data_IF_133972466888
#
_entry.id   IF_133972466888
#
_cell.length_a   1.000
_cell.length_b   1.000
_cell.length_c   1.000
_cell.angle_alpha   90.00
_cell.angle_beta   90.00
_cell.angle_gamma   90.00
#
_symmetry.space_group_name_H-M   'P 1'
#
loop_
_entity.id
_entity.type
_entity.pdbx_description
1 polymer ?
#
# COMPACT_ATOMS: atom_id res chain seq x y z
N UNK A 1 -15.87 29.56 15.77
CA UNK A 1 -15.70 27.61 16.30
C UNK A 1 -15.02 27.14 15.34
N UNK A 2 -13.81 27.58 15.02
CA UNK A 2 -13.04 26.68 14.22
C UNK A 2 -12.22 26.26 14.18
N UNK A 3 -11.52 24.82 13.81
CA UNK A 3 -10.36 23.98 13.34
C UNK A 3 -10.19 23.07 14.63
N UNK A 4 -10.20 23.21 15.89
CA UNK A 4 -10.09 22.61 16.58
C UNK A 4 -11.37 21.81 17.24
N UNK A 5 -12.75 22.24 16.70
CA UNK A 5 -14.11 21.48 16.71
C UNK A 5 -14.16 20.76 15.44
N UNK A 6 -13.35 20.33 14.35
CA UNK A 6 -13.01 19.59 13.28
C UNK A 6 -12.30 18.33 13.41
N UNK A 7 -11.12 18.80 14.44
CA UNK A 7 -9.96 17.47 14.65
C UNK A 7 -10.92 17.17 15.82
N UNK A 8 -11.35 17.46 17.14
CA UNK A 8 -12.11 16.22 17.63
C UNK A 8 -13.62 15.77 17.20
N UNK A 9 -14.16 16.31 15.92
CA UNK A 9 -14.92 15.49 15.44
C UNK A 9 -14.30 14.17 14.53
N UNK A 10 -13.20 14.82 14.13
CA UNK A 10 -12.87 13.63 13.41
C UNK A 10 -11.89 12.30 13.81
N UNK A 11 -11.15 12.80 15.11
CA UNK A 11 -10.68 12.24 16.27
C UNK A 11 -12.23 11.09 17.01
N UNK A 12 -13.11 12.29 17.21
CA UNK A 12 -14.48 11.22 17.71
C UNK A 12 -14.69 10.06 17.26
N UNK A 13 -14.85 10.16 15.36
CA UNK A 13 -15.35 9.04 14.48
C UNK A 13 -13.72 8.12 13.59
N UNK A 14 -13.01 8.79 14.42
CA UNK A 14 -10.87 7.69 14.42
C UNK A 14 -11.05 6.64 15.22
N UNK A 15 -11.57 7.06 16.47
CA UNK A 15 -11.28 6.52 17.50
C UNK A 15 -12.24 5.08 17.71
N UNK A 16 -12.93 4.82 17.29
CA UNK A 16 -13.82 3.02 17.79
C UNK A 16 -13.13 2.77 16.70
N UNK A 17 -12.75 2.77 15.43
CA UNK A 17 -12.44 2.19 14.75
C UNK A 17 -10.35 1.54 14.86
N UNK A 18 -9.55 2.59 15.22
CA UNK A 18 -8.73 2.20 15.93
C UNK A 18 -7.97 1.68 16.93
N UNK A 19 -9.40 1.78 17.88
CA UNK A 19 -9.39 0.75 19.23
C UNK A 19 -9.84 -0.74 18.72
N UNK A 20 -10.58 -0.78 17.77
CA UNK A 20 -11.07 -2.19 17.26
C UNK A 20 -9.70 -2.85 16.36
N UNK A 21 -9.04 -1.89 15.38
CA UNK A 21 -8.01 -2.39 15.10
C UNK A 21 -6.85 -2.79 15.91
N UNK A 22 -6.66 -2.38 17.81
CA UNK A 22 -5.51 -2.32 18.48
C UNK A 22 -6.49 -3.57 19.42
N UNK A 23 -7.60 -3.65 19.32
CA UNK A 23 -7.93 -5.13 19.73
C UNK A 23 -7.63 -6.39 18.86
N UNK A 24 -7.94 -6.17 17.48
CA UNK A 24 -7.23 -7.03 16.67
C UNK A 24 -6.02 -7.91 16.26
N UNK A 25 -5.01 -6.64 17.09
CA UNK A 25 -3.44 -6.95 17.19
C UNK A 25 -3.64 -7.36 18.62
N UNK A 26 -3.55 -7.09 19.42
CA UNK A 26 -3.69 -7.53 20.93
C UNK A 26 -4.39 -9.24 20.77
N UNK A 27 -5.14 -9.82 20.37
CA UNK A 27 -5.91 -11.37 19.51
C UNK A 27 -5.28 -11.54 18.89
N UNK A 28 -4.83 -11.12 18.27
CA UNK A 28 -3.44 -11.88 16.86
C UNK A 28 -2.26 -12.34 18.40
N UNK A 29 -1.80 -11.03 18.67
CA UNK A 29 -0.53 -11.48 19.40
C UNK A 29 -0.86 -12.43 20.58
N UNK A 30 -1.89 -12.77 21.06
CA UNK A 30 -2.40 -13.45 21.80
C UNK A 30 -2.32 -15.42 21.51
N UNK A 31 -3.43 -15.19 20.14
CA UNK A 31 -3.24 -16.36 19.45
C UNK A 31 -1.86 -16.91 18.95
N UNK A 32 -0.99 -16.29 18.42
CA UNK A 32 0.34 -16.39 18.10
C UNK A 32 0.95 -16.84 19.45
N UNK A 33 1.11 -16.16 20.54
CA UNK A 33 1.92 -16.40 21.92
C UNK A 33 1.12 -17.75 22.32
N UNK A 34 -0.27 -18.14 22.53
CA UNK A 34 -0.36 -19.82 22.70
C UNK A 34 -0.09 -20.61 21.68
N UNK A 35 -0.14 -20.52 20.29
CA UNK A 35 0.37 -21.47 19.64
C UNK A 35 1.78 -21.79 19.60
N UNK A 36 2.64 -20.51 20.03
CA UNK A 36 4.02 -20.78 20.89
C UNK A 36 3.95 -21.92 21.99
N UNK A 37 3.41 -21.31 23.09
CA UNK A 37 3.38 -22.43 24.39
C UNK A 37 3.14 -23.87 24.05
N UNK A 38 1.66 -23.67 23.04
CA UNK A 38 1.36 -25.43 22.68
C UNK A 38 2.79 -25.83 22.19
N UNK A 39 3.12 -25.60 21.06
CA UNK A 39 4.60 -25.92 20.42
C UNK A 39 5.59 -26.68 21.25
N UNK A 40 6.12 -25.62 22.22
CA UNK A 40 7.18 -25.56 23.16
C UNK A 40 7.13 -26.94 23.86
N UNK A 41 5.13 -26.82 24.48
CA UNK A 41 4.67 -28.09 25.41
C UNK A 41 4.99 -29.23 24.66
N UNK A 42 4.58 -28.91 23.22
CA UNK A 42 4.57 -30.56 22.89
C UNK A 42 6.37 -31.00 22.27
N UNK A 43 7.33 -30.57 22.62
CA UNK A 43 8.29 -30.98 22.40
C UNK A 43 8.96 -31.16 20.77
N UNK A 44 8.60 -30.25 20.63
CA UNK A 44 8.57 -30.33 18.81
C UNK A 44 9.84 -29.25 18.15
N UNK A 45 10.82 -30.37 18.16
CA UNK A 45 12.52 -29.41 17.69
C UNK A 45 12.00 -29.09 16.23
N UNK A 46 10.34 -27.92 16.03
CA UNK A 46 10.42 -26.78 14.74
C UNK A 46 11.43 -25.58 15.12
N UNK A 47 11.56 -25.59 13.62
CA UNK A 47 12.35 -23.88 13.52
C UNK A 47 11.79 -22.90 14.52
N UNK A 48 11.85 -22.29 15.25
CA UNK A 48 12.35 -21.09 16.51
C UNK A 48 11.82 -20.14 15.38
N UNK A 49 10.86 -20.04 14.63
CA UNK A 49 10.87 -18.53 13.87
C UNK A 49 10.48 -17.21 14.92
N UNK A 50 11.55 -16.08 14.06
CA UNK A 50 11.46 -15.23 15.42
C UNK A 50 10.08 -14.82 15.04
N UNK A 51 9.31 -14.82 16.39
CA UNK A 51 8.48 -13.78 16.49
C UNK A 51 8.15 -12.50 17.16
N UNK A 52 7.69 -11.67 16.01
CA UNK A 52 7.99 -10.33 16.44
C UNK A 52 5.74 -10.32 17.25
N UNK A 53 6.36 -8.91 18.29
CA UNK A 53 4.86 -8.72 18.39
C UNK A 53 4.19 -7.32 17.33
N UNK A 54 3.00 -7.67 16.81
CA UNK A 54 2.37 -6.67 16.36
C UNK A 54 1.54 -5.52 16.83
N UNK A 55 1.30 -6.12 18.17
CA UNK A 55 0.86 -4.62 19.22
C UNK A 55 2.24 -3.80 19.88
N UNK A 56 2.67 -3.20 19.21
CA UNK A 56 3.61 -2.09 19.71
C UNK A 56 3.16 -0.54 19.24
N UNK A 57 3.87 0.35 20.00
CA UNK A 57 3.97 1.76 19.65
C UNK A 57 3.97 2.31 18.70
N UNK A 58 5.03 1.44 18.11
CA UNK A 58 5.32 1.67 16.54
C UNK A 58 4.37 1.42 15.69
N UNK A 59 3.21 0.51 15.68
CA UNK A 59 1.87 -0.72 15.31
C UNK A 59 1.18 0.37 15.40
N UNK A 60 1.13 0.91 16.65
CA UNK A 60 0.07 1.73 17.03
C UNK A 60 -0.08 3.43 16.42
N UNK A 61 1.11 3.85 16.03
CA UNK A 61 1.40 5.29 15.66
C UNK A 61 0.99 4.60 13.73
N UNK A 62 1.52 3.88 13.58
CA UNK A 62 0.78 3.58 11.73
C UNK A 62 0.00 3.25 11.82
N UNK A 63 -0.72 2.53 12.66
CA UNK A 63 -2.30 2.47 12.34
C UNK A 63 -3.16 3.69 12.62
N UNK A 64 -2.71 4.83 13.18
CA UNK A 64 -3.00 5.60 13.94
C UNK A 64 -3.21 6.79 12.61
N UNK A 65 -1.50 6.98 12.54
CA UNK A 65 -1.36 7.73 10.87
C UNK A 65 -2.00 7.33 10.19
N UNK A 66 -2.16 6.09 9.48
CA UNK A 66 -3.13 5.51 8.39
C UNK A 66 -5.15 6.37 8.32
N UNK A 67 -5.43 6.54 9.63
CA UNK A 67 -6.45 6.79 9.54
C UNK A 67 -6.43 8.92 9.67
N UNK A 68 -5.21 9.29 10.12
CA UNK A 68 -5.45 10.54 10.50
C UNK A 68 -5.08 10.59 8.33
N UNK A 69 -4.12 10.09 7.56
CA UNK A 69 -4.09 10.09 5.90
C UNK A 69 -5.10 10.54 5.53
N UNK A 70 -6.40 9.35 5.88
CA UNK A 70 -7.09 8.72 5.01
C UNK A 70 -8.28 10.27 5.36
N UNK A 71 -8.48 10.94 6.83
CA UNK A 71 -9.56 11.77 7.20
C UNK A 71 -8.93 13.11 6.22
N UNK A 72 -7.46 13.26 6.44
CA UNK A 72 -6.81 14.86 6.05
C UNK A 72 -6.83 15.02 4.36
N UNK A 73 -6.92 13.84 3.50
CA UNK A 73 -6.96 13.88 2.40
C UNK A 73 -7.63 14.33 1.49
N UNK A 74 -6.51 15.43 0.78
CA UNK A 74 -7.48 16.59 -0.15
C UNK A 74 -7.96 16.29 -1.05
N UNK A 75 -7.98 14.66 -1.70
CA UNK A 75 -8.56 14.62 -2.77
C UNK A 75 -10.07 13.92 -2.34
N UNK A 76 -11.05 14.16 -3.50
CA UNK A 76 -12.32 14.04 -3.11
C UNK A 76 -13.02 13.35 -4.47
N UNK A 77 -13.94 12.28 -4.59
CA UNK A 77 -14.82 12.04 -5.92
C UNK A 77 -15.43 13.33 -6.80
N UNK A 78 -14.88 13.68 -7.70
CA UNK A 78 -15.63 14.57 -8.12
C UNK A 78 -14.71 15.93 -8.59
N UNK A 79 -13.93 16.43 -7.41
CA UNK A 79 -13.23 17.55 -7.50
C UNK A 79 -12.11 17.58 -8.43
N UNK A 80 -11.00 18.24 -8.47
CA UNK A 80 -9.53 18.90 -8.96
C UNK A 80 -8.88 17.45 -8.70
N UNK A 81 -8.21 17.14 -9.05
CA UNK A 81 -6.57 16.23 -8.75
C UNK A 81 -5.56 17.12 -8.46
N UNK A 82 -5.09 16.59 -7.12
CA UNK A 82 -3.85 17.11 -6.75
C UNK A 82 -2.66 17.08 -7.45
N UNK A 83 -2.12 18.44 -8.08
CA UNK A 83 -0.73 18.14 -8.51
C UNK A 83 0.46 17.78 -7.65
N UNK A 84 0.48 16.70 -7.18
CA UNK A 84 1.77 16.62 -6.38
C UNK A 84 2.87 16.57 -6.83
N UNK A 85 4.06 16.38 -6.68
CA UNK A 85 5.39 16.38 -7.26
C UNK A 85 5.94 15.04 -7.14
N UNK A 86 6.52 14.55 -7.84
CA UNK A 86 7.31 13.00 -7.95
C UNK A 86 8.30 12.84 -9.00
N UNK A 87 8.90 12.14 -8.40
CA UNK A 87 10.40 11.98 -8.54
C UNK A 87 10.23 10.91 -9.94
N UNK A 88 10.93 10.73 -11.04
CA UNK A 88 10.73 9.56 -11.82
C UNK A 88 12.26 9.03 -11.61
N UNK A 89 11.26 7.17 -11.68
CA UNK A 89 12.51 6.44 -11.37
C UNK A 89 12.94 5.76 -13.24
N UNK A 90 14.40 6.29 -13.45
CA UNK A 90 14.58 5.56 -14.38
C UNK A 90 15.25 3.76 -14.57
N UNK A 91 14.51 3.37 -15.53
CA UNK A 91 15.56 2.02 -15.89
C UNK A 91 16.54 1.82 -16.15
N UNK A 92 17.25 1.40 -15.90
CA UNK A 92 18.82 1.03 -16.84
C UNK A 92 17.79 -0.19 -17.61
N UNK A 93 18.22 0.03 -19.19
CA UNK A 93 18.07 -0.98 -19.74
C UNK A 93 17.55 -2.43 -19.87
N UNK A 94 16.54 -2.76 -20.41
CA UNK A 94 15.66 -3.98 -20.47
C UNK A 94 17.10 -5.74 -20.52
N UNK A 95 16.20 -6.04 -19.61
CA UNK A 95 15.75 -7.88 -19.22
C UNK A 95 15.12 -8.10 -19.09
N UNK A 96 14.14 -8.67 -20.40
CA UNK A 96 13.18 -9.69 -20.17
C UNK A 96 13.48 -10.81 -19.24
N UNK A 97 12.68 -11.28 -18.04
CA UNK A 97 12.69 -12.93 -17.69
C UNK A 97 11.47 -12.82 -17.23
N UNK A 98 10.48 -13.70 -17.71
CA UNK A 98 9.36 -13.89 -17.24
C UNK A 98 9.33 -14.98 -16.34
N UNK A 99 8.61 -14.74 -15.17
CA UNK A 99 8.30 -15.70 -14.10
C UNK A 99 7.03 -16.47 -13.82
N UNK A 100 7.03 -17.72 -14.13
CA UNK A 100 5.72 -17.91 -13.96
C UNK A 100 4.73 -18.14 -12.83
N UNK A 101 3.35 -17.61 -12.96
CA UNK A 101 2.13 -17.87 -11.94
C UNK A 101 2.19 -18.72 -10.93
N UNK A 102 1.71 -18.38 -9.61
CA UNK A 102 1.42 -18.88 -8.46
C UNK A 102 0.41 -18.31 -7.81
N UNK A 103 -0.86 -19.00 -8.04
CA UNK A 103 -1.80 -19.11 -7.14
C UNK A 103 -1.67 -18.45 -5.69
N UNK A 104 -2.25 -17.39 -4.66
CA UNK A 104 -3.01 -17.86 -3.98
C UNK A 104 -2.46 -16.38 -2.58
N UNK A 105 -3.94 -16.65 -1.87
CA UNK A 105 -3.86 -15.21 -0.90
C UNK A 105 -3.13 -15.14 0.40
N UNK A 106 -2.91 -13.39 0.27
CA UNK A 106 -2.62 -12.92 1.25
C UNK A 106 -2.53 -11.03 1.03
N UNK A 107 -3.27 -10.55 1.65
CA UNK A 107 -3.23 -9.04 2.27
C UNK A 107 -1.98 -8.32 1.51
N UNK A 108 -0.86 -8.69 0.90
CA UNK A 108 0.18 -7.09 1.10
C UNK A 108 -0.30 -6.75 -0.58
N UNK A 109 -0.01 -5.51 -0.29
CA UNK A 109 -0.04 -4.68 -1.52
C UNK A 109 0.53 -4.91 -2.93
N UNK A 110 1.74 -6.06 -2.29
CA UNK A 110 2.96 -6.00 -3.30
C UNK A 110 2.55 -7.23 -4.30
N UNK A 111 1.37 -8.01 -3.34
CA UNK A 111 0.82 -8.83 -4.46
C UNK A 111 0.08 -8.88 -5.11
N UNK A 112 -0.61 -8.05 -5.41
CA UNK A 112 -1.95 -7.51 -6.33
C UNK A 112 -1.24 -6.27 -7.97
N UNK A 113 0.32 -6.49 -7.74
CA UNK A 113 1.44 -6.17 -8.93
C UNK A 113 0.55 -6.89 -10.04
N UNK A 114 1.02 -8.38 -10.29
CA UNK A 114 0.61 -9.12 -11.28
C UNK A 114 -0.91 -8.49 -11.86
N UNK A 115 -1.84 -8.50 -11.70
CA UNK A 115 -3.05 -8.39 -11.35
C UNK A 115 -3.62 -6.96 -11.98
N UNK A 116 -2.48 -6.07 -11.70
CA UNK A 116 -2.33 -4.42 -12.03
C UNK A 116 -1.83 -4.60 -13.31
N UNK A 117 -0.40 -5.11 -13.50
CA UNK A 117 0.22 -5.25 -14.54
C UNK A 117 -0.29 -5.76 -15.90
N UNK A 118 -1.64 -6.86 -15.77
CA UNK A 118 -2.67 -7.23 -16.77
C UNK A 118 -3.49 -6.14 -17.41
N UNK A 119 -4.00 -5.41 -15.93
CA UNK A 119 -5.33 -4.02 -16.24
C UNK A 119 -4.60 -3.27 -16.94
N UNK A 120 -2.64 -2.97 -16.72
CA UNK A 120 -2.14 -2.00 -18.01
C UNK A 120 -2.35 -2.11 -19.39
N UNK A 121 -1.90 -3.87 -19.35
CA UNK A 121 -1.41 -4.36 -20.81
C UNK A 121 -3.29 -4.06 -21.64
N UNK A 122 -4.59 -4.69 -20.90
CA UNK A 122 -5.23 -4.46 -22.01
C UNK A 122 -5.76 -3.00 -21.99
N UNK A 123 -5.76 -2.43 -21.11
CA UNK A 123 -6.43 -1.06 -21.41
C UNK A 123 -5.74 0.12 -21.45
N UNK A 124 -4.04 -0.18 -22.00
CA UNK A 124 -2.98 0.71 -22.51
C UNK A 124 -3.30 1.19 -23.49
N UNK A 125 -4.40 0.78 -24.19
CA UNK A 125 -4.71 1.56 -25.14
C UNK A 125 -5.88 2.81 -25.29
N UNK A 126 -6.16 3.14 -24.42
CA UNK A 126 -7.40 3.99 -23.65
C UNK A 126 -7.26 4.79 -22.30
N UNK A 127 -6.23 4.55 -21.98
CA UNK A 127 -5.60 5.35 -20.72
C UNK A 127 -4.34 4.77 -20.34
N UNK A 128 -3.70 5.60 -20.14
CA UNK A 128 -2.12 5.98 -19.15
C UNK A 128 -1.95 5.65 -17.97
N UNK A 129 -1.06 4.47 -17.36
CA UNK A 129 -1.30 4.24 -16.28
C UNK A 129 0.49 4.72 -15.75
N UNK A 130 0.30 4.90 -14.05
CA UNK A 130 1.18 5.65 -12.71
C UNK A 130 1.02 4.86 -12.11
N UNK A 131 2.26 4.36 -11.65
CA UNK A 131 2.36 3.75 -10.27
C UNK A 131 3.38 4.74 -9.69
N UNK A 132 2.84 5.41 -8.27
CA UNK A 132 3.33 6.22 -7.45
C UNK A 132 3.85 5.39 -6.24
N UNK A 133 5.34 5.27 -6.14
CA UNK A 133 6.06 4.40 -5.21
C UNK A 133 6.22 5.80 -3.54
N UNK A 134 5.56 5.08 -2.27
CA UNK A 134 5.71 5.94 -1.49
C UNK A 134 6.40 5.06 -0.43
N UNK A 135 6.02 5.80 0.91
CA UNK A 135 6.75 5.51 2.67
C UNK A 135 6.25 4.25 2.46
N UNK A 136 7.41 3.24 2.56
CA UNK A 136 6.95 1.91 3.27
C UNK A 136 5.93 1.76 4.27
N UNK A 137 4.95 1.00 4.46
CA UNK A 137 3.77 0.62 5.42
C UNK A 137 4.66 -0.51 6.57
N UNK A 138 5.41 -1.15 6.37
CA UNK A 138 6.48 -1.87 7.35
C UNK A 138 7.79 -2.11 6.74
N UNK A 139 8.48 -1.12 7.12
CA UNK A 139 10.11 -0.73 6.76
C UNK A 139 10.97 -1.82 8.41
N UNK A 140 11.58 -2.64 7.20
CA UNK A 140 12.28 -3.95 8.06
C UNK A 140 13.09 -3.46 9.24
N UNK A 141 13.74 -1.91 9.08
CA UNK A 141 14.03 -1.70 11.03
C UNK A 141 13.06 -0.64 11.42
N UNK A 142 11.68 -1.24 11.08
CA UNK A 142 10.52 -0.53 12.51
C UNK A 142 9.51 -1.41 12.62
N UNK A 143 8.31 -1.47 12.21
CA UNK A 143 7.37 -2.11 12.36
C UNK A 143 7.08 -3.20 11.26
N UNK A 144 7.98 -4.19 11.18
CA UNK A 144 8.11 -5.36 10.09
C UNK A 144 6.95 -6.59 10.52
N UNK A 145 6.28 -6.85 9.41
CA UNK A 145 5.27 -7.98 9.61
C UNK A 145 6.51 -9.21 9.54
N UNK A 146 6.14 -10.03 10.70
CA UNK A 146 7.04 -11.00 11.04
C UNK A 146 6.59 -12.59 10.32
N UNK A 147 7.41 -13.10 9.51
CA UNK A 147 7.29 -14.04 8.74
C UNK A 147 6.90 -13.51 7.52
N UNK A 148 7.52 -12.66 6.90
CA UNK A 148 7.29 -12.40 5.30
C UNK A 148 7.59 -13.66 4.43
N UNK A 149 6.89 -13.48 3.53
CA UNK A 149 7.07 -14.55 2.53
C UNK A 149 7.71 -14.50 1.58
N UNK A 150 8.44 -15.12 0.85
CA UNK A 150 10.17 -15.14 -0.10
C UNK A 150 9.28 -14.11 -0.95
N UNK A 151 7.93 -13.33 -1.11
CA UNK A 151 7.64 -12.09 -1.80
C UNK A 151 8.24 -10.88 -1.14
N UNK A 152 7.91 -11.09 0.24
CA UNK A 152 8.46 -9.75 0.90
C UNK A 152 9.64 -9.01 0.55
N UNK A 153 9.44 -7.41 0.71
CA UNK A 153 11.17 -6.92 -0.04
C UNK A 153 11.12 -6.46 1.62
N UNK A 154 12.16 -6.79 1.77
CA UNK A 154 12.96 -6.31 3.03
C UNK A 154 13.55 -4.79 2.86
N UNK A 155 12.82 -4.10 2.84
CA UNK A 155 12.94 -2.28 2.50
C UNK A 155 13.17 -2.14 3.56
N UNK A 156 14.77 -0.74 3.97
CA UNK A 156 14.49 0.10 5.24
C UNK A 156 13.68 0.90 5.33
N UNK A 157 13.50 1.94 5.96
CA UNK A 157 12.56 3.41 6.09
C UNK A 157 13.91 4.26 4.98
N UNK A 158 13.17 5.29 4.11
CA UNK A 158 14.14 5.61 3.35
C UNK A 158 14.50 6.73 4.19
N UNK A 159 15.67 6.99 3.93
CA UNK A 159 16.51 8.54 4.55
C UNK A 159 16.63 9.59 3.59
N UNK A 160 16.70 9.55 2.16
CA UNK A 160 16.71 10.19 1.16
C UNK A 160 15.70 9.59 0.16
N UNK A 161 16.27 11.02 -0.69
CA UNK A 161 15.55 10.47 -2.23
C UNK A 161 16.03 9.17 -2.96
N UNK A 162 17.20 8.95 -2.46
CA UNK A 162 18.24 8.01 -3.34
C UNK A 162 18.00 6.39 -3.26
N UNK A 163 17.75 6.49 -1.66
CA UNK A 163 17.49 5.35 -0.82
C UNK A 163 15.41 4.72 -1.60
N UNK A 164 14.93 5.65 -1.84
CA UNK A 164 13.30 5.55 -2.09
C UNK A 164 13.54 4.84 -3.56
N UNK A 165 14.18 6.09 -4.50
CA UNK A 165 14.51 5.48 -5.72
C UNK A 165 14.83 3.83 -5.85
N UNK A 166 16.29 3.88 -4.80
CA UNK A 166 15.91 2.27 -5.00
C UNK A 166 15.48 1.15 -4.98
N UNK A 167 14.44 1.55 -3.80
CA UNK A 167 13.52 0.91 -3.52
C UNK A 167 12.39 0.38 -4.56
N UNK A 168 12.07 1.66 -5.25
CA UNK A 168 11.06 1.41 -6.10
C UNK A 168 12.05 0.51 -7.10
N UNK A 169 13.14 1.14 -7.54
CA UNK A 169 13.52 0.14 -8.85
C UNK A 169 13.93 -1.18 -7.98
N UNK A 170 13.69 -2.00 -7.08
CA UNK A 170 14.19 -3.26 -6.89
C UNK A 170 12.12 -3.58 -6.73
N UNK A 171 11.41 -3.25 -6.65
CA UNK A 171 10.08 -3.36 -7.36
C UNK A 171 9.71 -3.24 -8.50
N UNK A 172 10.39 -2.62 -9.30
CA UNK A 172 10.04 -2.68 -10.79
C UNK A 172 10.85 -4.11 -11.32
N UNK A 173 12.24 -4.27 -10.63
CA UNK A 173 13.51 -5.78 -10.78
C UNK A 173 12.08 -6.61 -10.76
N UNK A 174 11.34 -6.95 -9.96
CA UNK A 174 10.63 -7.95 -9.25
C UNK A 174 9.56 -8.28 -10.14
N UNK A 175 9.09 -7.30 -10.06
CA UNK A 175 7.32 -7.60 -10.48
C UNK A 175 7.04 -7.43 -12.36
N UNK A 176 8.01 -6.28 -12.76
CA UNK A 176 8.58 -7.08 -14.17
C UNK A 176 7.49 -5.53 -14.92
N UNK A 177 6.84 -4.66 -14.61
CA UNK A 177 5.75 -3.85 -15.14
C UNK A 177 5.94 -3.74 -16.59
N UNK A 178 4.70 -3.90 -17.04
CA UNK A 178 4.65 -3.06 -18.61
C UNK A 178 5.33 -1.91 -18.84
N UNK A 179 5.68 -1.68 -19.96
CA UNK A 179 6.49 -0.49 -20.37
C UNK A 179 5.58 0.63 -20.76
N UNK A 180 4.57 0.40 -20.75
CA UNK A 180 3.40 1.38 -20.60
C UNK A 180 2.87 1.93 -19.28
N UNK A 181 3.49 0.96 -18.11
CA UNK A 181 3.09 1.99 -17.27
C UNK A 181 4.33 2.63 -16.58
N UNK A 182 4.31 3.51 -16.29
CA UNK A 182 5.46 4.74 -15.69
C UNK A 182 4.95 4.34 -14.32
N UNK A 183 6.51 4.58 -13.65
CA UNK A 183 7.17 4.91 -12.42
C UNK A 183 7.58 5.61 -11.74
N UNK A 184 6.88 5.87 -11.00
CA UNK A 184 7.46 7.18 -10.37
C UNK A 184 7.52 7.37 -8.73
N UNK A 185 8.86 8.03 -7.96
CA UNK A 185 8.51 7.54 -6.31
C UNK A 185 7.99 9.25 -6.20
N UNK A 186 7.51 8.73 -5.09
CA UNK A 186 6.66 10.50 -3.82
C UNK A 186 8.06 10.95 -3.50
N UNK A 187 7.73 12.24 -3.31
CA UNK A 187 9.23 12.91 -2.91
C UNK A 187 9.35 12.87 -1.40
N UNK A 188 10.73 13.19 -0.61
CA UNK A 188 10.52 12.54 0.91
C UNK A 188 9.73 13.71 1.85
N UNK A 189 9.11 14.24 1.25
CA UNK A 189 8.33 15.13 1.93
C UNK A 189 6.47 14.50 2.29
N UNK A 190 6.61 13.21 1.46
CA UNK A 190 5.58 12.57 1.19
C UNK A 190 4.24 13.54 0.57
N UNK A 191 4.42 14.73 -0.18
CA UNK A 191 3.59 15.43 -0.57
C UNK A 191 2.17 14.35 -1.37
N UNK A 192 2.39 13.50 -1.81
CA UNK A 192 1.55 13.12 -2.64
C UNK A 192 0.57 11.54 -1.54
N UNK A 193 1.77 11.56 -1.08
CA UNK A 193 0.63 10.13 0.11
C UNK A 193 0.40 11.20 0.68
N UNK A 194 0.54 12.72 1.45
CA UNK A 194 -0.48 13.20 1.77
C UNK A 194 -1.97 13.46 1.56
N UNK A 195 -1.60 14.24 -0.15
CA UNK A 195 -2.74 14.94 -0.62
C UNK A 195 -3.62 13.65 -0.99
N UNK A 196 -3.59 12.50 -1.12
CA UNK A 196 -3.96 11.21 -1.88
C UNK A 196 -4.44 10.66 -0.78
N UNK A 197 -3.82 10.85 0.63
CA UNK A 197 -4.44 10.21 1.75
C UNK A 197 -3.94 8.41 1.48
N UNK A 198 -2.68 7.90 1.25
CA UNK A 198 -2.37 6.72 1.08
C UNK A 198 -1.50 6.18 2.35
N UNK A 199 -2.29 5.04 3.11
CA UNK A 199 -1.45 4.73 4.06
C UNK A 199 -0.69 3.50 4.20
N UNK A 200 -1.13 2.58 2.66
CA UNK A 200 -0.40 1.21 2.28
C UNK A 200 -0.41 1.26 0.75
N UNK A 201 -1.50 1.25 0.34
CA UNK A 201 -2.15 1.59 -0.83
C UNK A 201 -3.61 1.96 -1.30
N UNK A 202 -3.73 2.74 -2.61
CA UNK A 202 -5.00 3.63 -3.17
C UNK A 202 -4.84 3.25 -4.28
N UNK A 203 -5.88 3.06 -5.38
CA UNK A 203 -6.02 3.39 -6.63
C UNK A 203 -7.24 4.97 -6.77
N UNK A 204 -6.50 5.10 -8.06
CA UNK A 204 -7.51 6.72 -8.06
C UNK A 204 -7.66 6.20 -9.83
N UNK A 205 -8.48 7.33 -10.50
CA UNK A 205 -8.84 7.46 -11.83
C UNK A 205 -8.79 8.83 -11.77
N UNK A 206 -7.77 9.77 -12.63
CA UNK A 206 -8.55 10.74 -12.84
C UNK A 206 -8.87 11.23 -14.43
N UNK A 207 -9.51 11.92 -14.38
CA UNK A 207 -9.87 12.04 -15.83
C UNK A 207 -10.32 13.74 -15.76
N UNK A 208 -10.35 14.11 -17.30
CA UNK A 208 -10.23 15.42 -17.20
C UNK A 208 -9.85 16.71 -15.49
N UNK A 209 -8.81 16.18 -15.38
CA UNK A 209 -7.88 16.39 -13.94
C UNK A 209 -8.82 16.62 -12.72
N UNK A 210 -10.04 15.84 -13.23
CA UNK A 210 -10.77 15.74 -11.85
C UNK A 210 -10.58 13.83 -11.20
N UNK A 211 -11.23 13.74 -9.98
CA UNK A 211 -10.84 12.47 -9.62
C UNK A 211 -12.29 11.81 -9.88
N UNK A 212 -12.55 10.89 -11.04
CA UNK A 212 -13.47 9.97 -11.53
C UNK A 212 -13.76 8.71 -10.82
N UNK A 213 -12.95 8.63 -9.74
CA UNK A 213 -12.78 7.10 -9.13
C UNK A 213 -11.49 7.39 -8.24
N UNK A 214 -12.28 7.12 -6.50
CA UNK A 214 -11.15 6.74 -5.39
C UNK A 214 -11.23 5.67 -4.58
N UNK A 215 -10.39 4.82 -4.75
CA UNK A 215 -10.39 3.84 -3.81
C UNK A 215 -10.19 3.90 -2.33
N UNK A 216 -11.31 3.06 -1.88
CA UNK A 216 -10.97 3.14 -0.62
C UNK A 216 -9.93 2.90 0.42
N UNK A 217 -9.84 3.05 1.79
CA UNK A 217 -8.35 3.24 2.53
C UNK A 217 -7.92 1.32 2.10
N UNK A 218 -6.64 1.21 2.40
CA UNK A 218 -5.83 0.44 1.84
C UNK A 218 -5.74 -0.11 3.70
N UNK A 219 -5.24 -1.22 3.08
CA UNK A 219 -4.53 -2.72 2.62
C UNK A 219 -6.60 -3.02 2.13
N UNK A 220 -7.25 -2.94 2.82
CA UNK A 220 -8.11 -3.70 2.20
C UNK A 220 -9.70 -3.03 1.45
N UNK A 221 -8.96 -1.73 1.24
CA UNK A 221 -10.26 -1.42 -0.13
C UNK A 221 -9.37 -1.28 -1.69
N UNK A 222 -8.69 -1.68 -1.67
CA UNK A 222 -7.84 -1.82 -2.58
C UNK A 222 -8.29 -3.12 -3.98
N UNK A 223 -9.28 -2.61 -4.91
CA UNK A 223 -10.09 -3.27 -5.53
C UNK A 223 -9.77 -2.87 -7.02
N UNK A 224 -9.25 -3.70 -7.54
CA UNK A 224 -8.75 -3.66 -9.03
C UNK A 224 -10.04 -4.16 -9.84
N UNK A 225 -10.98 -5.13 -9.39
CA UNK A 225 -12.11 -5.23 -9.92
C UNK A 225 -13.11 -3.81 -10.43
N UNK A 226 -13.54 -3.26 -9.57
CA UNK A 226 -13.73 -1.52 -9.74
C UNK A 226 -12.97 -0.98 -10.43
N UNK A 227 -11.93 -1.02 -10.37
CA UNK A 227 -10.85 0.26 -11.45
C UNK A 227 -11.28 -0.86 -13.08
N UNK A 228 -11.82 -2.14 -12.97
CA UNK A 228 -11.64 -2.31 -14.58
C UNK A 228 -13.20 -2.49 -14.97
N UNK A 229 -13.84 -2.44 -13.64
CA UNK A 229 -15.20 -2.30 -14.21
C UNK A 229 -15.58 -0.57 -14.98
N UNK A 230 -15.00 -0.12 -13.51
CA UNK A 230 -15.12 1.61 -13.83
C UNK A 230 -14.50 2.01 -15.62
N UNK A 231 -13.10 1.35 -15.90
CA UNK A 231 -12.56 1.03 -17.35
C UNK A 231 -13.59 0.67 -18.42
N UNK A 232 -14.34 -0.38 -18.03
CA UNK A 232 -14.60 -1.11 -19.51
C UNK A 232 -16.17 -0.67 -19.50
N UNK A 233 -16.71 0.20 -18.31
CA UNK A 233 -17.98 0.73 -18.39
C UNK A 233 -17.27 2.56 -19.28
N UNK A 234 -16.50 2.97 -19.03
CA UNK A 234 -16.65 4.40 -19.65
C UNK A 234 -15.58 4.40 -21.35
N UNK A 235 -15.36 3.07 -21.17
CA UNK A 235 -14.25 3.08 -22.36
C UNK A 235 -14.25 1.65 -23.07
N UNK A 236 -15.30 0.52 -22.73
CA UNK A 236 -15.30 -0.34 -23.57
C UNK A 236 -15.85 0.24 -25.23
N UNK A 237 -15.08 -0.34 -25.88
CA UNK A 237 -15.52 -0.46 -27.47
C UNK A 237 -17.13 -0.52 -27.60
N UNK A 238 -16.97 1.13 -28.53
CA UNK A 238 -18.04 1.26 -29.21
C UNK A 238 -17.37 0.97 -30.62
#
# INVERSE_FOLDING_TARGET
MGILSIDLLITLQILPVFFSNCLFLALYDSVILLKHVVLLLSRSKSTRGEWRRMLTSEGLRCVWKSFLLDAYKQVKLGEDAPNSSVVCVSSPEGGHSCGNGVREKTADGVLQLPAFSKLVEEFSSVADFLLVYIDEAHPSDGWAVPGGSSLSLEVKKHRNQEDRCAAAHQLLERFSLPPQCQVVADCMDNNANVAYGVAFERVCIVQRQKIAYLGGKGPFCYNLQEVRHWLEKNFSKR
#
